data_IF_683592493661
#
_entry.id   IF_683592493661
#
_cell.length_a   1.000
_cell.length_b   1.000
_cell.length_c   1.000
_cell.angle_alpha   90.00
_cell.angle_beta   90.00
_cell.angle_gamma   90.00
#
_symmetry.space_group_name_H-M   'P 1'
#
loop_
_entity.id
_entity.type
_entity.pdbx_description
1 polymer ?
#
# COMPACT_ATOMS: atom_id res chain seq x y z
N UNK A 1 19.72 12.43 0.95
CA UNK A 1 19.24 12.76 -0.21
C UNK A 1 17.38 13.39 -0.55
N UNK A 2 18.16 14.58 -0.35
CA UNK A 2 16.93 15.59 -0.82
C UNK A 2 16.11 15.42 -2.45
N UNK A 3 15.36 14.53 -1.91
CA UNK A 3 14.53 13.75 -3.50
C UNK A 3 13.31 15.11 -3.38
N UNK A 4 13.96 15.89 -4.98
CA UNK A 4 13.07 17.11 -5.51
C UNK A 4 11.59 16.55 -5.99
N UNK A 5 11.59 15.26 -6.26
CA UNK A 5 9.98 14.84 -6.50
C UNK A 5 8.66 14.86 -5.34
N UNK A 6 9.08 15.16 -4.19
CA UNK A 6 8.57 15.51 -3.64
C UNK A 6 7.98 16.87 -3.24
N UNK A 7 8.48 17.70 -3.80
CA UNK A 7 8.49 19.19 -4.08
C UNK A 7 6.80 19.26 -4.00
N UNK A 8 5.85 19.95 -2.86
CA UNK A 8 4.73 19.96 -3.51
C UNK A 8 3.56 18.47 -3.30
N UNK A 9 4.10 17.02 -2.96
CA UNK A 9 3.35 15.83 -2.90
C UNK A 9 2.72 16.16 -1.82
N UNK A 10 1.59 16.04 -1.88
CA UNK A 10 0.46 15.68 -0.87
C UNK A 10 0.53 14.39 0.12
N UNK A 11 1.31 14.41 1.39
CA UNK A 11 1.93 13.20 1.77
C UNK A 11 0.63 12.80 2.94
N UNK A 12 0.36 11.12 2.43
CA UNK A 12 -0.73 10.51 3.21
C UNK A 12 0.09 9.25 4.28
N UNK A 13 0.09 9.41 5.50
CA UNK A 13 0.65 8.96 6.55
C UNK A 13 0.30 7.63 6.22
N UNK A 14 0.36 6.20 5.94
CA UNK A 14 0.04 4.88 6.05
C UNK A 14 0.47 4.15 7.20
N UNK A 15 0.58 4.28 8.16
CA UNK A 15 0.34 4.05 9.36
C UNK A 15 -0.30 4.63 10.57
N UNK A 16 -1.25 3.92 11.19
CA UNK A 16 -1.91 4.51 12.16
C UNK A 16 -1.38 5.50 13.51
N UNK A 17 -0.34 5.07 13.65
CA UNK A 17 0.92 5.62 14.67
C UNK A 17 0.16 7.12 14.86
N UNK A 18 0.02 8.19 15.94
CA UNK A 18 0.23 9.11 16.34
C UNK A 18 -1.09 9.71 15.46
N UNK A 19 -2.29 8.93 14.79
CA UNK A 19 -3.51 9.48 14.24
C UNK A 19 -4.17 10.15 15.04
N UNK A 20 -4.12 9.71 16.48
CA UNK A 20 -5.21 10.04 17.51
C UNK A 20 -4.82 11.42 18.56
N UNK A 21 -2.88 11.62 18.34
CA UNK A 21 -2.35 12.74 18.54
C UNK A 21 -2.24 13.88 17.77
N UNK A 22 -2.55 13.74 16.68
CA UNK A 22 -1.72 14.37 15.45
C UNK A 22 -2.91 15.33 15.72
N UNK A 23 -2.10 16.90 15.81
CA UNK A 23 -2.86 18.26 15.79
C UNK A 23 -2.55 19.08 14.55
N UNK A 24 -1.47 18.48 13.42
CA UNK A 24 -1.49 19.09 12.17
C UNK A 24 -2.51 18.86 11.30
N UNK A 25 -3.34 19.65 10.86
CA UNK A 25 -4.78 19.77 9.94
C UNK A 25 -4.55 19.65 8.44
N UNK A 26 -2.96 19.52 8.29
CA UNK A 26 -2.65 19.15 6.82
C UNK A 26 -2.44 18.08 6.80
N UNK A 27 -2.32 17.05 7.94
CA UNK A 27 -1.52 15.75 7.39
C UNK A 27 -2.63 14.90 7.31
N UNK A 28 -2.97 14.18 6.34
CA UNK A 28 -4.11 13.03 5.60
C UNK A 28 -2.99 11.76 6.44
N UNK A 29 -4.12 10.93 6.88
CA UNK A 29 -3.80 9.65 6.93
C UNK A 29 -4.45 8.93 6.36
N UNK A 30 -4.14 7.38 5.92
CA UNK A 30 -4.57 6.43 5.08
C UNK A 30 -6.04 6.12 5.66
N UNK A 31 -7.53 6.28 5.09
CA UNK A 31 -8.98 6.56 5.16
C UNK A 31 -9.25 5.16 6.06
N UNK A 32 -9.76 5.39 7.78
CA UNK A 32 -9.86 4.14 8.83
C UNK A 32 -10.81 3.36 7.72
N UNK A 33 -12.05 3.85 6.96
CA UNK A 33 -12.96 3.09 6.37
C UNK A 33 -12.19 2.04 5.57
N UNK A 34 -11.52 2.50 4.67
CA UNK A 34 -10.29 1.74 3.63
C UNK A 34 -9.54 0.56 4.04
N UNK A 35 -9.10 0.88 5.51
CA UNK A 35 -8.64 -0.33 6.51
C UNK A 35 -9.08 -1.05 6.77
N UNK A 36 -10.60 -0.96 7.11
CA UNK A 36 -11.64 -1.95 7.91
C UNK A 36 -11.44 -2.88 6.09
N UNK A 37 -11.97 -2.51 5.65
CA UNK A 37 -12.27 -3.20 4.26
C UNK A 37 -11.06 -3.79 3.64
N UNK A 38 -9.75 -3.42 3.72
CA UNK A 38 -9.28 -3.99 3.28
C UNK A 38 -8.32 -5.36 4.11
N UNK A 39 -8.31 -4.63 5.71
CA UNK A 39 -8.02 -6.02 6.44
C UNK A 39 -9.25 -7.08 6.73
N UNK A 40 -10.58 -6.93 6.03
CA UNK A 40 -11.47 -7.96 6.54
C UNK A 40 -11.37 -8.11 4.88
N UNK A 41 -10.84 -8.11 3.75
CA UNK A 41 -10.34 -8.73 2.36
C UNK A 41 -9.45 -9.54 3.00
N UNK A 42 -8.16 -9.04 3.42
CA UNK A 42 -7.11 -9.89 3.49
C UNK A 42 -7.02 -10.92 4.43
N UNK A 43 -7.99 -10.75 5.41
CA UNK A 43 -8.16 -11.59 6.53
C UNK A 43 -6.69 -11.03 7.28
N UNK A 44 -5.73 -10.57 7.66
CA UNK A 44 -4.57 -9.92 8.15
C UNK A 44 -4.27 -8.45 8.18
N UNK A 45 -3.41 -7.82 8.74
CA UNK A 45 -3.15 -6.77 8.51
C UNK A 45 -2.41 -6.16 7.50
N UNK A 46 -3.01 -5.61 6.49
CA UNK A 46 -2.32 -4.99 4.75
C UNK A 46 -0.85 -4.02 4.81
N UNK A 47 -0.06 -4.59 4.23
CA UNK A 47 1.31 -3.86 4.15
C UNK A 47 1.20 -2.64 3.50
N UNK A 48 1.97 -1.55 3.39
CA UNK A 48 1.57 -0.60 3.29
C UNK A 48 1.80 -0.07 1.65
N UNK A 49 2.54 -1.77 1.06
CA UNK A 49 1.65 -1.55 -0.45
C UNK A 49 1.07 -2.03 -0.87
N UNK A 50 0.40 -2.93 -0.16
CA UNK A 50 -1.05 -3.26 -0.59
C UNK A 50 -2.55 -1.88 -0.14
N UNK A 51 -1.93 -1.20 1.69
CA UNK A 51 -2.83 0.06 1.32
C UNK A 51 -2.58 0.81 -0.12
N UNK A 52 -1.33 1.11 -0.48
CA UNK A 52 -1.42 2.19 -1.51
C UNK A 52 -1.93 1.82 -2.40
N UNK A 53 -2.38 0.76 -2.84
CA UNK A 53 -2.27 -0.27 -4.24
C UNK A 53 -4.18 0.29 -3.77
N UNK A 54 -4.88 -0.21 -2.97
CA UNK A 54 -6.23 -0.22 -2.25
C UNK A 54 -6.78 1.13 -2.25
N UNK A 55 -5.95 2.24 -1.59
CA UNK A 55 -6.31 3.79 -1.66
C UNK A 55 -6.24 4.35 -3.18
N UNK A 56 -5.59 4.02 -4.60
CA UNK A 56 -5.38 4.60 -5.36
C UNK A 56 -6.40 3.66 -6.27
N UNK A 57 -6.46 2.38 -6.06
CA UNK A 57 -7.84 1.52 -6.79
C UNK A 57 -9.42 2.22 -6.23
N UNK A 58 -9.73 2.81 -5.43
CA UNK A 58 -10.52 3.07 -4.59
C UNK A 58 -11.19 4.63 -4.68
N UNK A 59 -10.24 5.02 -5.25
CA UNK A 59 -10.13 6.87 -4.92
C UNK A 59 -9.55 7.49 -6.14
N UNK A 60 -9.22 6.62 -7.31
CA UNK A 60 -8.97 7.18 -8.66
C UNK A 60 -9.58 6.09 -9.30
N UNK A 61 -10.54 6.38 -10.58
CA UNK A 61 -10.52 5.49 -12.04
C UNK A 61 -9.32 5.57 -12.94
N UNK A 62 -8.13 6.38 -12.52
CA UNK A 62 -6.59 5.71 -13.20
C UNK A 62 -6.25 4.48 -13.88
N UNK A 63 -5.92 3.89 -14.89
CA UNK A 63 -5.17 2.66 -14.68
C UNK A 63 -3.55 3.12 -14.13
N UNK A 64 -3.42 2.19 -13.13
CA UNK A 64 -1.94 1.92 -12.47
C UNK A 64 -1.24 0.97 -12.95
N UNK A 65 0.26 1.41 -12.96
CA UNK A 65 1.44 0.39 -13.14
C UNK A 65 2.11 0.32 -11.99
N UNK A 66 2.13 -0.91 -11.72
CA UNK A 66 2.53 -1.20 -10.61
C UNK A 66 4.36 -2.20 -10.69
N UNK A 67 5.32 -1.61 -10.25
CA UNK A 67 6.46 -2.14 -10.74
C UNK A 67 6.84 -2.93 -9.68
N UNK A 68 7.89 -3.67 -9.11
CA UNK A 68 8.62 -4.09 -8.33
C UNK A 68 8.08 -4.73 -7.15
N UNK A 69 6.77 -5.47 -7.25
CA UNK A 69 5.82 -5.84 -6.21
C UNK A 69 6.05 -7.70 -6.97
N UNK A 70 6.65 -8.06 -5.93
CA UNK A 70 7.03 -9.17 -5.73
C UNK A 70 6.38 -10.45 -4.52
N UNK A 71 5.55 -9.52 -3.90
CA UNK A 71 5.24 -10.24 -2.71
C UNK A 71 6.10 -10.89 -1.75
N UNK A 72 7.19 -10.41 -1.43
CA UNK A 72 8.00 -10.76 -0.55
C UNK A 72 8.82 -12.27 -1.32
N UNK A 73 8.58 -12.65 -1.91
CA UNK A 73 9.46 -13.65 -2.88
C UNK A 73 10.41 -13.72 -3.15
N UNK A 74 11.00 -12.42 -3.17
CA UNK A 74 12.78 -11.94 -2.61
C UNK A 74 13.24 -11.25 -1.41
N UNK A 75 13.99 -11.46 -1.30
CA UNK A 75 14.39 -10.31 0.07
C UNK A 75 14.54 -9.29 -0.26
N UNK A 76 14.42 -7.85 0.37
CA UNK A 76 14.05 -6.65 0.11
C UNK A 76 15.89 -6.45 -0.15
N UNK A 77 16.12 -5.76 -0.99
CA UNK A 77 17.43 -5.39 -1.90
C UNK A 77 18.26 -4.92 -0.59
N UNK A 78 18.08 -4.16 0.23
CA UNK A 78 18.75 -3.49 1.27
C UNK A 78 18.89 -4.20 2.58
N UNK A 79 17.84 -5.31 2.92
CA UNK A 79 18.34 -6.41 4.38
C UNK A 79 17.97 -7.72 3.86
N UNK A 80 19.08 -8.21 4.83
CA UNK A 80 19.56 -9.64 4.78
C UNK A 80 18.06 -10.27 5.43
N UNK A 81 17.03 -9.94 6.65
CA UNK A 81 16.93 -10.17 7.88
C UNK A 81 15.39 -10.53 7.25
N UNK A 82 14.95 -11.33 7.53
CA UNK A 82 13.23 -11.47 6.95
C UNK A 82 12.62 -11.16 7.89
N UNK A 83 11.91 -10.22 7.47
CA UNK A 83 10.84 -9.48 8.80
C UNK A 83 9.48 -9.79 7.44
N UNK A 84 9.26 -10.73 7.98
CA UNK A 84 7.50 -11.71 7.55
C UNK A 84 6.88 -11.04 8.90
N UNK A 85 6.35 -10.07 8.77
CA UNK A 85 5.64 -9.37 9.46
C UNK A 85 4.16 -10.16 9.40
N UNK A 86 2.78 -9.59 10.56
CA UNK A 86 1.69 -10.19 10.77
C UNK A 86 1.09 -9.92 8.97
N UNK A 87 1.27 -10.02 7.72
CA UNK A 87 1.06 -9.44 6.15
C UNK A 87 0.60 -11.18 6.19
N UNK A 88 -0.64 -11.12 5.62
CA UNK A 88 -0.73 -12.28 4.58
C UNK A 88 -0.54 -11.88 2.74
N UNK A 89 0.62 -12.63 2.87
CA UNK A 89 1.62 -11.86 1.48
C UNK A 89 0.26 -12.65 0.18
N UNK A 90 0.06 -13.46 0.49
CA UNK A 90 -0.58 -14.71 -0.79
C UNK A 90 -1.77 -14.09 -0.89
N UNK A 91 -2.75 -13.49 0.60
CA UNK A 91 -4.09 -12.81 0.17
C UNK A 91 -3.73 -11.33 -0.51
N UNK A 92 -2.47 -10.80 0.00
CA UNK A 92 -2.08 -9.57 -1.01
C UNK A 92 -1.84 -9.66 -2.33
N UNK A 93 -1.09 -10.32 -2.72
CA UNK A 93 -0.90 -11.22 -3.82
C UNK A 93 -1.90 -11.69 -4.88
N UNK A 94 -2.62 -12.29 -4.50
CA UNK A 94 -4.14 -12.58 -4.94
C UNK A 94 -5.07 -11.67 -5.00
N UNK A 95 -5.54 -10.41 -3.91
CA UNK A 95 -5.82 -9.30 -4.27
C UNK A 95 -5.58 -8.61 -5.38
N UNK A 96 -3.88 -8.12 -5.39
CA UNK A 96 -3.36 -7.45 -6.36
C UNK A 96 -3.68 -7.97 -8.17
N UNK A 97 -3.37 -9.33 -8.49
CA UNK A 97 -3.80 -10.06 -9.48
C UNK A 97 -5.01 -10.24 -9.81
N UNK A 98 -6.05 -10.16 -8.95
CA UNK A 98 -7.14 -9.96 -8.89
C UNK A 98 -7.86 -8.56 -9.96
N UNK A 99 -7.40 -7.38 -9.49
CA UNK A 99 -7.18 -6.46 -10.20
C UNK A 99 -6.20 -6.22 -11.23
N UNK A 100 -5.54 -7.17 -11.69
CA UNK A 100 -4.85 -6.92 -12.73
C UNK A 100 -6.26 -7.49 -13.65
N UNK A 101 -6.71 -8.88 -13.84
CA UNK A 101 -7.57 -9.57 -13.85
C UNK A 101 -8.77 -8.53 -14.43
N UNK A 102 -9.60 -7.84 -13.68
CA UNK A 102 -10.12 -6.64 -14.05
C UNK A 102 -9.65 -5.43 -14.80
N UNK A 103 -8.25 -5.04 -15.34
CA UNK A 103 -7.93 -4.15 -15.99
C UNK A 103 -7.71 -2.75 -15.57
N UNK A 104 -7.45 -2.43 -13.84
CA UNK A 104 -7.55 -1.63 -13.08
C UNK A 104 -6.15 -1.81 -12.92
N UNK A 105 -5.13 -2.85 -12.93
CA UNK A 105 -4.09 -2.55 -13.14
C UNK A 105 -3.25 -3.51 -13.57
N UNK A 106 -1.86 -2.63 -14.08
CA UNK A 106 -1.23 -3.92 -14.48
C UNK A 106 0.19 -3.74 -13.76
N UNK A 107 0.53 -5.03 -13.40
CA UNK A 107 1.90 -5.43 -12.88
C UNK A 107 3.09 -5.54 -14.00
N UNK A 108 4.08 -4.90 -13.73
CA UNK A 108 5.31 -4.78 -14.80
C UNK A 108 6.66 -5.18 -13.97
N UNK A 109 6.76 -6.63 -14.72
CA UNK A 109 7.85 -7.05 -14.01
C UNK A 109 9.03 -7.30 -14.93
#
# INVERSE_FOLDING_TARGET
>A
MKRAYFNKAFSVWMSGSERETCDDPQQAFYPLALLHELTNRLGAEPSVGAKTLHMLTELTDAHILMFGFDFKQSTSFYRRKENRGPHDWAAERDYALSLCQKGRVSLIA
#
